data_IF_999006186333
#
_entry.id   IF_999006186333
#
_cell.length_a   1.000
_cell.length_b   1.000
_cell.length_c   1.000
_cell.angle_alpha   90.00
_cell.angle_beta   90.00
_cell.angle_gamma   90.00
#
_symmetry.space_group_name_H-M   'P 1'
#
loop_
_entity.id
_entity.type
_entity.pdbx_description
1 polymer ?
#
# COMPACT_ATOMS: atom_id res chain seq x y z
N UNK A 1 -9.21 -42.81 -85.24
CA UNK A 1 -9.76 -43.92 -85.09
C UNK A 1 -8.60 -44.32 -84.56
N UNK A 2 -8.65 -44.42 -83.27
CA UNK A 2 -7.66 -45.88 -82.37
C UNK A 2 -6.59 -45.36 -82.23
N UNK A 3 -6.15 -44.45 -80.97
CA UNK A 3 -6.40 -45.33 -79.31
C UNK A 3 -5.57 -46.28 -79.14
N UNK A 4 -4.22 -46.09 -78.77
CA UNK A 4 -3.82 -46.76 -77.60
C UNK A 4 -2.59 -46.53 -77.20
N UNK A 5 -2.37 -46.13 -75.91
CA UNK A 5 -1.54 -46.10 -74.43
C UNK A 5 -0.58 -46.33 -74.77
N UNK A 6 0.68 -46.12 -74.40
CA UNK A 6 2.08 -46.12 -74.17
C UNK A 6 1.80 -46.77 -72.64
N UNK A 7 1.80 -48.69 -72.90
CA UNK A 7 1.49 -49.25 -71.72
C UNK A 7 2.75 -48.92 -70.50
N UNK A 8 2.33 -48.60 -69.85
CA UNK A 8 3.50 -48.93 -68.73
C UNK A 8 3.71 -50.20 -68.44
N UNK A 9 4.79 -50.57 -68.91
CA UNK A 9 4.79 -51.91 -68.60
C UNK A 9 5.41 -52.42 -67.19
N UNK A 10 5.35 -52.39 -66.48
CA UNK A 10 6.08 -52.78 -64.84
C UNK A 10 6.61 -54.26 -65.19
N UNK A 11 7.55 -54.57 -65.20
CA UNK A 11 7.94 -55.92 -64.37
C UNK A 11 8.94 -55.77 -63.36
N UNK A 12 9.34 -54.30 -62.83
CA UNK A 12 10.10 -53.97 -61.66
C UNK A 12 9.94 -52.87 -61.35
N UNK A 13 9.96 -52.66 -59.75
CA UNK A 13 9.99 -51.21 -58.93
C UNK A 13 10.81 -50.14 -59.58
N UNK A 14 10.20 -49.08 -60.47
CA UNK A 14 11.03 -48.07 -60.56
C UNK A 14 12.27 -47.25 -59.50
N UNK A 15 13.17 -47.61 -59.08
CA UNK A 15 13.73 -47.48 -57.18
C UNK A 15 14.16 -45.70 -57.32
N UNK A 16 14.21 -44.97 -58.75
CA UNK A 16 14.53 -44.01 -58.83
C UNK A 16 13.08 -42.51 -58.62
N UNK A 17 12.08 -43.51 -59.18
CA UNK A 17 10.95 -42.61 -58.73
C UNK A 17 10.54 -43.23 -57.48
N UNK A 18 10.69 -43.92 -57.21
CA UNK A 18 10.69 -43.82 -55.60
C UNK A 18 11.35 -43.18 -54.55
N UNK A 19 12.38 -43.18 -54.69
CA UNK A 19 13.46 -42.49 -54.09
C UNK A 19 13.45 -40.94 -54.39
N UNK A 20 12.80 -40.46 -55.75
CA UNK A 20 12.89 -38.66 -55.69
C UNK A 20 11.05 -38.63 -55.41
N UNK A 21 10.43 -38.83 -55.06
CA UNK A 21 9.68 -39.46 -54.07
C UNK A 21 9.23 -38.83 -52.67
N UNK A 22 10.57 -39.66 -52.46
CA UNK A 22 10.89 -39.83 -50.97
C UNK A 22 11.59 -38.42 -50.57
N UNK A 23 12.14 -37.77 -51.63
CA UNK A 23 13.02 -36.76 -51.31
C UNK A 23 12.30 -35.53 -51.29
N UNK A 24 11.04 -35.39 -52.38
CA UNK A 24 10.36 -34.60 -52.60
C UNK A 24 9.75 -34.37 -50.96
N UNK A 25 8.85 -35.75 -50.63
CA UNK A 25 8.19 -36.00 -49.12
C UNK A 25 9.00 -35.52 -47.97
N UNK A 26 10.65 -35.60 -48.36
CA UNK A 26 11.54 -35.04 -47.08
C UNK A 26 11.64 -33.35 -47.16
N UNK A 27 11.47 -33.37 -48.00
CA UNK A 27 11.77 -31.45 -48.44
C UNK A 27 10.13 -31.02 -47.60
N UNK A 28 9.77 -31.63 -48.31
CA UNK A 28 7.72 -30.71 -47.53
C UNK A 28 8.18 -31.18 -46.25
N UNK A 29 8.33 -32.10 -45.53
CA UNK A 29 8.42 -32.28 -43.83
C UNK A 29 9.70 -31.14 -43.28
N UNK A 30 10.86 -31.35 -44.20
CA UNK A 30 11.56 -30.39 -43.75
C UNK A 30 11.14 -28.75 -43.78
N UNK A 31 10.67 -28.67 -44.85
CA UNK A 31 10.01 -27.08 -44.84
C UNK A 31 8.79 -26.78 -43.51
N UNK A 32 7.78 -27.48 -43.69
CA UNK A 32 7.09 -27.74 -42.63
C UNK A 32 7.11 -27.92 -41.13
N UNK A 33 8.84 -28.39 -41.07
CA UNK A 33 9.45 -28.05 -39.84
C UNK A 33 9.78 -26.86 -39.42
N UNK A 34 10.00 -26.28 -40.18
CA UNK A 34 10.78 -24.55 -40.23
C UNK A 34 9.73 -23.75 -40.46
N UNK A 35 8.69 -24.68 -41.27
CA UNK A 35 7.32 -22.93 -40.94
C UNK A 35 6.72 -23.52 -39.10
N UNK A 36 6.85 -24.25 -38.46
CA UNK A 36 6.06 -24.92 -37.50
C UNK A 36 6.80 -24.18 -36.11
N UNK A 37 8.29 -24.45 -36.70
CA UNK A 37 9.53 -23.50 -35.68
C UNK A 37 9.07 -22.52 -35.74
N UNK A 38 9.44 -21.61 -36.64
CA UNK A 38 8.78 -20.18 -37.26
C UNK A 38 7.55 -19.87 -36.36
N UNK A 39 6.68 -20.33 -36.75
CA UNK A 39 5.29 -19.99 -35.91
C UNK A 39 5.41 -19.76 -34.34
N UNK A 40 5.59 -20.81 -33.91
CA UNK A 40 6.01 -21.18 -32.73
C UNK A 40 6.85 -19.83 -32.52
N UNK A 41 7.87 -19.62 -32.56
CA UNK A 41 9.00 -18.32 -32.18
C UNK A 41 8.30 -17.27 -32.15
N UNK A 42 7.63 -17.07 -33.25
CA UNK A 42 7.15 -15.59 -33.02
C UNK A 42 6.12 -15.56 -31.98
N UNK A 43 5.13 -16.63 -31.29
CA UNK A 43 4.14 -16.58 -30.45
C UNK A 43 5.17 -16.10 -29.09
N UNK A 44 6.30 -16.80 -29.25
CA UNK A 44 6.95 -16.72 -27.66
C UNK A 44 7.44 -15.45 -27.86
N UNK A 45 8.03 -14.51 -28.63
CA UNK A 45 8.03 -13.00 -28.61
C UNK A 45 7.41 -12.09 -28.43
N UNK A 46 6.14 -12.55 -28.86
CA UNK A 46 4.31 -11.80 -28.47
C UNK A 46 4.36 -11.69 -27.59
N UNK A 47 4.40 -12.61 -26.54
CA UNK A 47 4.62 -13.11 -25.08
C UNK A 47 5.43 -12.33 -24.33
N UNK A 48 6.82 -12.02 -24.63
CA UNK A 48 7.87 -11.81 -23.76
C UNK A 48 7.55 -10.08 -24.21
N UNK A 49 7.26 -9.64 -25.11
CA UNK A 49 6.82 -8.13 -25.23
C UNK A 49 5.80 -7.90 -24.56
N UNK A 50 4.56 -8.50 -23.97
CA UNK A 50 3.33 -8.18 -23.72
C UNK A 50 3.95 -8.23 -22.77
N UNK A 51 4.40 -9.21 -22.16
CA UNK A 51 4.77 -9.32 -20.54
C UNK A 51 5.37 -8.00 -19.90
N UNK A 52 6.52 -8.16 -20.75
CA UNK A 52 7.48 -7.06 -20.13
C UNK A 52 6.77 -5.48 -20.17
N UNK A 53 5.43 -4.81 -21.69
CA UNK A 53 4.59 -3.96 -21.24
C UNK A 53 3.96 -4.38 -19.69
N UNK A 54 3.58 -5.34 -19.45
CA UNK A 54 2.84 -5.30 -18.15
C UNK A 54 3.83 -4.85 -17.11
N UNK A 55 4.70 -5.57 -17.26
CA UNK A 55 5.72 -5.61 -15.90
C UNK A 55 6.27 -3.82 -15.69
N UNK A 56 6.61 -3.41 -16.82
CA UNK A 56 6.95 -2.01 -16.61
C UNK A 56 5.49 -1.39 -16.12
N UNK A 57 4.54 -1.67 -17.26
CA UNK A 57 3.14 -0.60 -16.28
C UNK A 57 2.62 -1.11 -14.76
N UNK A 58 3.09 -2.39 -14.21
CA UNK A 58 3.17 -2.40 -12.64
C UNK A 58 4.17 -1.88 -11.99
N UNK A 59 5.38 -1.27 -12.10
CA UNK A 59 6.46 -1.26 -11.64
C UNK A 59 5.86 0.94 -11.66
N UNK A 60 5.65 1.28 -12.98
CA UNK A 60 5.29 2.85 -12.89
C UNK A 60 4.20 2.99 -11.63
N UNK A 61 2.86 1.94 -11.83
CA UNK A 61 1.72 1.68 -10.84
C UNK A 61 2.21 1.51 -9.46
N UNK A 62 3.04 0.89 -8.79
CA UNK A 62 3.90 0.79 -7.42
C UNK A 62 4.73 2.55 -7.13
N UNK A 63 5.62 2.72 -8.43
CA UNK A 63 6.24 3.86 -8.11
C UNK A 63 5.40 5.24 -7.67
N UNK A 64 3.88 5.07 -8.82
CA UNK A 64 3.10 6.22 -8.47
C UNK A 64 2.94 5.92 -7.14
N UNK A 65 2.23 4.92 -6.10
CA UNK A 65 1.81 4.70 -5.44
C UNK A 65 2.52 5.16 -4.18
N UNK A 66 3.90 4.74 -4.41
CA UNK A 66 4.69 5.13 -2.95
C UNK A 66 5.52 6.77 -2.96
N UNK A 67 4.98 7.30 -4.72
CA UNK A 67 5.31 8.67 -4.29
C UNK A 67 4.48 9.93 -3.84
N UNK A 68 2.85 9.19 -4.09
CA UNK A 68 2.05 9.67 -3.15
C UNK A 68 2.12 9.42 -1.66
N UNK A 69 2.36 8.05 -1.24
CA UNK A 69 1.79 8.28 0.08
C UNK A 69 3.34 9.04 0.77
N UNK A 70 4.58 9.37 0.29
CA UNK A 70 5.33 10.56 0.48
C UNK A 70 4.21 11.72 0.37
N UNK A 71 4.24 11.97 -0.46
CA UNK A 71 3.91 13.21 -0.48
C UNK A 71 2.80 13.91 0.66
N UNK A 72 1.41 12.40 0.95
CA UNK A 72 0.46 12.56 2.18
C UNK A 72 1.77 12.72 3.52
N UNK A 73 2.57 12.04 3.80
CA UNK A 73 3.59 12.06 4.64
C UNK A 73 4.27 13.60 4.94
N UNK A 74 4.57 13.82 3.67
CA UNK A 74 5.03 15.75 3.96
C UNK A 74 4.17 16.34 4.46
N UNK A 75 3.23 16.55 3.77
CA UNK A 75 1.57 17.37 3.91
C UNK A 75 1.59 17.24 5.23
N UNK A 76 1.35 16.09 6.08
CA UNK A 76 1.32 15.87 7.47
C UNK A 76 1.69 16.98 8.29
N UNK A 77 3.67 16.71 8.58
CA UNK A 77 4.42 17.59 8.88
C UNK A 77 4.39 19.25 8.72
N UNK A 78 3.96 19.51 7.33
CA UNK A 78 4.54 21.12 7.63
C UNK A 78 3.34 21.94 7.80
N UNK A 79 1.88 20.92 7.94
CA UNK A 79 0.93 22.12 8.58
C UNK A 79 1.03 22.20 10.06
N UNK A 80 1.42 21.47 10.99
CA UNK A 80 1.10 21.45 12.20
C UNK A 80 2.51 22.71 12.93
N UNK A 81 3.22 22.76 11.81
CA UNK A 81 4.30 23.93 11.95
C UNK A 81 3.66 25.64 11.47
N UNK A 82 2.50 25.93 10.96
CA UNK A 82 2.72 27.28 10.80
C UNK A 82 1.74 28.13 11.52
N UNK A 83 1.10 27.42 12.72
CA UNK A 83 0.24 28.24 13.52
C UNK A 83 0.39 28.50 14.91
N UNK A 84 1.43 27.77 15.09
CA UNK A 84 1.95 27.79 16.81
C UNK A 84 3.79 27.92 16.76
N UNK A 85 4.29 28.97 17.46
CA UNK A 85 5.38 29.11 17.78
C UNK A 85 6.24 27.28 18.50
N UNK A 86 7.39 27.24 18.04
CA UNK A 86 8.06 26.23 18.63
C UNK A 86 7.88 26.18 20.48
N UNK A 87 7.98 27.52 20.67
CA UNK A 87 8.25 28.10 22.58
C UNK A 87 6.47 27.75 22.82
N UNK A 88 5.19 28.51 22.24
CA UNK A 88 4.49 28.01 22.42
C UNK A 88 3.72 25.99 22.44
N UNK A 89 4.72 25.55 21.92
CA UNK A 89 4.29 23.56 21.63
C UNK A 89 4.77 23.19 22.67
N UNK A 90 6.02 23.95 22.83
CA UNK A 90 7.01 22.97 24.44
C UNK A 90 6.05 23.49 25.48
N UNK A 91 5.49 24.67 25.90
CA UNK A 91 4.98 25.07 27.10
C UNK A 91 3.39 24.41 27.25
N UNK A 92 3.13 24.56 25.92
CA UNK A 92 1.87 23.67 26.03
C UNK A 92 2.22 21.72 26.51
N UNK A 93 2.97 21.59 25.86
CA UNK A 93 3.47 19.81 26.39
C UNK A 93 3.93 19.81 27.79
N UNK A 94 4.68 20.41 28.12
CA UNK A 94 5.43 20.80 29.54
C UNK A 94 4.24 20.59 30.79
N UNK A 95 3.41 21.37 30.86
CA UNK A 95 2.34 21.95 31.02
C UNK A 95 1.59 20.67 31.23
N UNK A 96 1.21 19.88 30.27
CA UNK A 96 0.48 18.50 30.42
C UNK A 96 1.39 17.99 30.98
N UNK A 97 3.14 17.73 31.06
CA UNK A 97 3.35 16.36 31.94
C UNK A 97 3.64 16.92 33.10
N UNK A 98 3.79 18.56 33.52
CA UNK A 98 3.38 18.73 35.06
C UNK A 98 2.06 18.16 35.31
N UNK A 99 0.57 18.23 34.79
CA UNK A 99 -0.19 18.09 35.47
C UNK A 99 -0.04 16.75 35.84
N UNK A 100 0.15 15.51 34.50
CA UNK A 100 0.70 14.27 35.17
C UNK A 100 1.54 13.91 36.57
N UNK A 101 1.97 14.53 36.90
CA UNK A 101 3.67 14.53 37.92
C UNK A 101 3.08 14.95 39.26
N UNK A 102 1.55 15.82 39.09
CA UNK A 102 1.08 16.13 40.44
C UNK A 102 0.29 14.86 41.10
N UNK A 103 0.54 15.36 42.46
CA UNK A 103 -0.18 14.06 43.35
C UNK A 103 -2.11 14.17 43.15
N UNK A 104 -2.39 15.18 42.33
CA UNK A 104 -4.09 15.23 42.30
C UNK A 104 -4.30 14.37 41.13
N UNK A 105 -5.62 13.53 41.44
CA UNK A 105 -6.14 12.71 40.04
C UNK A 105 -6.55 13.72 39.45
N UNK A 106 -7.39 14.74 39.97
CA UNK A 106 -8.02 15.80 38.65
C UNK A 106 -6.89 16.41 37.85
N UNK A 107 -5.70 16.87 38.38
CA UNK A 107 -4.98 17.13 37.02
C UNK A 107 -4.72 15.96 36.08
N UNK A 108 -4.42 14.88 36.48
CA UNK A 108 -4.18 13.61 35.33
C UNK A 108 -5.41 13.93 34.95
N UNK A 109 -6.32 13.49 34.87
CA UNK A 109 -7.87 13.63 34.27
C UNK A 109 -7.81 15.00 33.34
N UNK A 110 -7.85 15.66 33.57
CA UNK A 110 -7.40 17.67 32.98
C UNK A 110 -6.24 17.27 31.41
N UNK A 111 -4.85 16.15 31.97
CA UNK A 111 -4.39 16.17 31.38
C UNK A 111 -4.62 15.35 29.92
N UNK A 112 -5.10 14.69 30.41
CA UNK A 112 -5.58 12.97 29.65
C UNK A 112 -6.48 14.43 28.47
N UNK A 113 -7.33 14.47 29.05
CA UNK A 113 -8.39 15.04 28.10
C UNK A 113 -7.71 16.53 27.30
N UNK A 114 -6.62 17.28 28.00
CA UNK A 114 -6.15 18.11 26.95
C UNK A 114 -5.48 17.91 25.60
N UNK A 115 -4.39 16.67 25.90
CA UNK A 115 -3.58 16.01 25.10
C UNK A 115 -4.92 15.31 23.95
N UNK A 116 -5.36 15.06 24.56
CA UNK A 116 -6.77 14.29 23.64
C UNK A 116 -7.60 15.20 22.67
N UNK A 117 -7.42 16.21 23.15
CA UNK A 117 -8.41 17.42 22.30
C UNK A 117 -7.06 17.89 21.50
N UNK A 118 -5.76 17.99 21.85
CA UNK A 118 -4.33 18.49 21.04
C UNK A 118 -4.69 17.45 20.13
N UNK A 119 -4.60 16.22 20.47
CA UNK A 119 -4.95 15.51 19.14
C UNK A 119 -5.31 15.52 18.27
N UNK A 120 -6.58 15.85 18.48
CA UNK A 120 -7.80 15.50 17.65
C UNK A 120 -7.54 16.97 16.51
N UNK A 121 -7.11 18.25 17.54
CA UNK A 121 -7.14 19.41 16.78
C UNK A 121 -5.93 19.45 15.86
N UNK A 122 -4.92 18.44 16.36
CA UNK A 122 -4.29 18.33 15.18
C UNK A 122 -3.97 17.91 13.68
N UNK A 123 -5.11 16.63 13.93
CA UNK A 123 -5.78 15.31 12.73
C UNK A 123 -6.87 16.44 12.17
N UNK A 124 -7.73 17.25 12.81
CA UNK A 124 -8.12 17.82 11.91
C UNK A 124 -7.36 19.10 10.73
N UNK A 125 -6.67 19.60 11.52
CA UNK A 125 -5.68 20.29 10.51
C UNK A 125 -4.78 19.56 9.72
N UNK A 126 -4.62 18.39 9.98
CA UNK A 126 -3.47 17.55 8.78
C UNK A 126 -4.20 17.06 7.84
N UNK A 127 -5.56 17.25 8.20
CA UNK A 127 -6.82 17.04 6.45
C UNK A 127 -8.15 15.88 7.03
N UNK A 128 -7.90 15.35 8.02
CA UNK A 128 -9.21 14.51 8.31
C UNK A 128 -9.92 15.37 9.79
N UNK A 129 -10.73 15.82 8.64
CA UNK A 129 -11.51 16.75 9.28
C UNK A 129 -12.95 16.25 9.39
N UNK A 130 -13.68 15.78 8.01
CA UNK A 130 -14.80 14.92 7.86
C UNK A 130 -14.83 13.87 9.69
N UNK A 131 -15.94 14.18 9.97
CA UNK A 131 -16.33 12.84 11.20
C UNK A 131 -16.83 14.28 12.31
N UNK A 132 -18.39 13.51 12.52
CA UNK A 132 -18.48 14.44 14.02
C UNK A 132 -17.65 14.57 15.04
N UNK A 133 -16.99 12.96 15.34
CA UNK A 133 -16.58 12.70 16.43
C UNK A 133 -15.13 12.51 15.91
N UNK A 134 -14.00 12.57 16.92
CA UNK A 134 -12.98 11.89 17.28
C UNK A 134 -12.78 10.54 16.82
N UNK A 135 -13.85 9.66 17.29
CA UNK A 135 -13.85 8.27 16.78
C UNK A 135 -14.31 8.08 15.36
N UNK A 136 -14.97 9.63 14.90
CA UNK A 136 -15.15 8.85 12.98
C UNK A 136 -14.00 9.19 12.46
N UNK A 137 -13.12 10.32 13.19
CA UNK A 137 -11.70 10.59 12.38
C UNK A 137 -10.58 9.43 12.56
N UNK A 138 -10.88 9.32 13.26
CA UNK A 138 -9.61 7.56 13.63
C UNK A 138 -9.90 6.78 12.62
N UNK A 139 -11.10 6.53 12.81
CA UNK A 139 -12.23 5.44 11.57
C UNK A 139 -11.23 5.64 10.27
N UNK A 140 -11.57 6.78 9.76
CA UNK A 140 -10.91 7.48 8.94
C UNK A 140 -9.73 7.32 8.19
N UNK A 141 -8.73 7.52 9.07
CA UNK A 141 -7.26 7.35 8.68
C UNK A 141 -7.16 6.14 8.74
N UNK A 142 -6.16 5.80 7.42
CA UNK A 142 -6.06 4.06 6.73
C UNK A 142 -4.57 4.64 7.64
N UNK A 143 -4.44 2.56 8.33
CA UNK A 143 -3.21 2.13 9.01
C UNK A 143 -1.84 3.02 8.89
N UNK A 144 -1.83 3.06 7.13
CA UNK A 144 -0.65 2.69 6.85
C UNK A 144 -0.15 4.29 6.51
N UNK A 145 -0.82 5.00 6.98
CA UNK A 145 -0.67 6.84 6.99
C UNK A 145 -0.24 7.22 8.54
N UNK A 146 -0.85 6.46 9.39
CA UNK A 146 -0.31 6.81 10.66
C UNK A 146 -0.06 5.83 11.73
N UNK A 147 1.04 5.61 11.90
CA UNK A 147 1.90 4.23 12.60
C UNK A 147 1.43 4.18 13.80
N UNK A 148 1.29 5.67 14.59
CA UNK A 148 0.69 5.16 16.46
C UNK A 148 -1.18 5.02 16.31
N UNK A 149 -1.78 5.54 15.07
CA UNK A 149 -2.58 5.11 15.11
C UNK A 149 -3.49 4.46 16.16
N UNK A 150 -2.99 3.54 16.31
CA UNK A 150 -3.62 2.17 17.49
C UNK A 150 -3.10 3.03 18.72
N UNK A 151 -2.17 3.50 19.71
CA UNK A 151 -2.21 4.00 20.51
C UNK A 151 -2.88 5.27 20.73
N UNK A 152 -3.18 6.10 19.93
CA UNK A 152 -3.99 6.66 20.01
C UNK A 152 -6.09 6.57 19.99
N UNK A 153 -6.11 5.30 19.10
CA UNK A 153 -7.27 4.81 20.16
C UNK A 153 -7.53 4.40 21.25
N UNK A 154 -6.53 3.64 21.68
CA UNK A 154 -6.45 3.13 22.39
C UNK A 154 -6.65 3.54 24.00
N UNK A 155 -5.67 5.48 23.90
CA UNK A 155 -5.90 6.46 24.62
C UNK A 155 -7.11 7.25 24.58
N UNK A 156 -7.49 7.33 23.32
CA UNK A 156 -8.86 7.72 23.33
C UNK A 156 -9.86 7.16 23.86
N UNK A 157 -10.00 5.94 23.98
CA UNK A 157 -11.34 4.69 24.66
C UNK A 157 -10.90 5.40 26.44
N UNK A 158 -9.61 5.46 26.83
CA UNK A 158 -9.58 5.83 27.79
C UNK A 158 -10.24 7.05 28.62
N UNK A 159 -9.78 8.08 27.96
CA UNK A 159 -10.70 9.52 27.74
C UNK A 159 -12.16 9.18 27.40
N UNK A 160 -12.75 8.62 27.16
CA UNK A 160 -14.10 8.70 26.89
C UNK A 160 -14.33 7.86 27.66
N UNK A 161 -13.53 6.68 28.77
CA UNK A 161 -14.28 6.44 30.17
C UNK A 161 -14.26 7.15 31.16
N UNK A 162 -13.35 8.00 31.11
CA UNK A 162 -12.63 9.17 31.97
C UNK A 162 -14.40 10.28 32.04
N UNK A 163 -14.53 10.96 30.82
CA UNK A 163 -15.92 11.61 30.65
C UNK A 163 -16.78 11.48 31.09
N UNK A 164 -17.58 9.70 30.78
CA UNK A 164 -18.71 9.26 30.76
C UNK A 164 -18.68 8.37 32.67
N UNK A 165 -17.19 8.23 33.05
CA UNK A 165 -17.78 7.83 34.51
C UNK A 165 -16.82 9.36 35.68
N UNK A 166 -16.44 10.11 35.02
CA UNK A 166 -15.96 11.38 35.94
C UNK A 166 -15.07 11.17 37.40
N UNK A 167 -15.74 11.49 38.60
CA UNK A 167 -15.05 10.59 39.42
C UNK A 167 -14.87 9.28 39.45
N UNK A 168 -16.31 8.81 39.27
CA UNK A 168 -16.15 7.10 39.60
C UNK A 168 -15.02 6.34 38.84
N UNK A 169 -14.28 6.90 37.59
CA UNK A 169 -13.35 6.34 36.84
C UNK A 169 -12.52 6.07 37.78
N UNK A 170 -11.96 5.26 38.56
CA UNK A 170 -10.53 5.04 39.49
C UNK A 170 -9.28 5.44 38.40
N UNK A 171 -8.87 5.91 38.07
CA UNK A 171 -7.85 6.54 37.52
C UNK A 171 -6.73 6.55 38.16
N UNK A 172 -5.53 5.67 37.73
CA UNK A 172 -4.02 6.07 38.94
C UNK A 172 -3.40 6.34 38.01
N UNK A 173 -2.08 7.13 38.88
CA UNK A 173 -1.21 7.74 37.94
C UNK A 173 -0.40 6.88 36.84
N UNK A 174 -0.23 5.77 37.78
CA UNK A 174 0.73 5.26 36.38
C UNK A 174 -0.42 4.69 35.33
N UNK A 175 -1.76 4.63 35.40
CA UNK A 175 -2.18 4.30 34.10
C UNK A 175 -2.57 6.07 33.25
N UNK A 176 -2.45 6.71 34.11
CA UNK A 176 -2.44 8.18 33.23
C UNK A 176 -0.81 8.61 32.58
N UNK A 177 -0.09 7.74 33.19
CA UNK A 177 0.94 7.88 32.34
C UNK A 177 1.31 6.86 31.12
N UNK A 178 0.70 6.00 31.66
CA UNK A 178 0.96 4.74 30.28
C UNK A 178 0.48 6.21 29.12
N UNK A 179 -1.09 6.07 29.28
CA UNK A 179 -2.17 6.87 28.43
C UNK A 179 -1.34 7.99 27.77
N UNK A 180 -0.49 8.55 28.45
CA UNK A 180 0.44 9.88 28.19
C UNK A 180 1.28 9.45 26.63
N UNK A 181 2.23 8.29 27.18
CA UNK A 181 2.88 7.77 26.60
C UNK A 181 2.62 7.41 25.16
N UNK A 182 1.40 6.80 25.07
CA UNK A 182 0.55 6.49 24.10
C UNK A 182 0.38 7.78 23.29
N UNK A 183 -0.21 8.72 23.61
CA UNK A 183 -0.15 9.89 22.69
C UNK A 183 1.05 11.06 22.40
N UNK A 184 2.36 10.58 23.21
CA UNK A 184 3.39 11.32 23.26
C UNK A 184 4.09 10.56 22.10
N UNK A 185 3.77 9.52 21.76
CA UNK A 185 4.44 8.55 20.58
C UNK A 185 3.96 9.05 19.16
N UNK A 186 2.12 9.45 19.49
CA UNK A 186 1.27 10.45 18.15
C UNK A 186 1.97 11.55 18.18
N UNK A 187 2.36 12.36 19.07
CA UNK A 187 2.83 13.94 19.22
C UNK A 187 4.48 13.48 18.23
N UNK A 188 5.36 12.90 18.55
CA UNK A 188 6.19 12.97 18.03
C UNK A 188 6.63 12.47 16.62
N UNK A 189 5.27 11.63 16.17
CA UNK A 189 5.39 10.91 14.86
C UNK A 189 4.69 12.17 14.10
N UNK A 190 4.09 13.02 14.33
CA UNK A 190 3.51 13.99 13.77
C UNK A 190 4.56 15.47 14.17
N UNK A 191 5.28 15.31 14.72
CA UNK A 191 6.27 16.52 14.61
C UNK A 191 6.08 17.81 15.49
N UNK A 192 5.21 17.45 16.40
CA UNK A 192 4.65 18.66 17.61
C UNK A 192 5.43 19.12 19.03
N UNK A 193 6.28 17.53 19.27
CA UNK A 193 7.31 17.90 20.05
C UNK A 193 8.48 17.36 19.46
#
# INVERSE_FOLDING_TARGET
MNNLSQVFQPRFINLDYFFAKFFELLDYLIWLLFKVVDWLSHQIFLSIALSSIFFICLIFVVINILRLRTRRKKHLSHFVTHEESPKERTVKWENIEKKILSDNPNDWREAIIAVDNLIDTIIQKIGYKEGESMTERLRSIEPSDFDSLKDVWEAHQIKIKIVKEGESYPLTQEEAKEVLEKYKKALKELKYI
#
